data_IF_752215047298
#
_entry.id   IF_752215047298
#
_cell.length_a   1.000
_cell.length_b   1.000
_cell.length_c   1.000
_cell.angle_alpha   90.00
_cell.angle_beta   90.00
_cell.angle_gamma   90.00
#
_symmetry.space_group_name_H-M   'P 1'
#
loop_
_entity.id
_entity.type
_entity.pdbx_description
1 polymer ?
#
# COMPACT_ATOMS: atom_id res chain seq x y z
N UNK A 1 14.36 41.23 13.63
CA UNK A 1 16.03 41.95 13.56
C UNK A 1 16.11 42.51 14.76
N UNK A 2 15.57 43.29 15.08
CA UNK A 2 15.70 45.00 16.00
C UNK A 2 15.33 43.91 17.49
N UNK A 3 14.08 43.01 17.81
CA UNK A 3 14.22 42.24 18.58
C UNK A 3 14.78 41.17 18.72
N UNK A 4 14.79 40.32 18.13
CA UNK A 4 16.18 39.32 17.95
C UNK A 4 17.81 40.39 18.66
N UNK A 5 17.91 41.37 18.02
CA UNK A 5 19.25 41.84 18.75
C UNK A 5 18.88 42.10 20.12
N UNK A 6 18.05 42.72 20.71
CA UNK A 6 18.04 43.19 21.78
C UNK A 6 17.90 41.70 22.56
N UNK A 7 17.47 40.75 22.45
CA UNK A 7 17.98 39.47 22.94
C UNK A 7 18.77 38.49 22.96
N UNK A 8 19.61 39.42 22.24
CA UNK A 8 20.92 38.36 22.03
C UNK A 8 20.66 36.75 20.97
N UNK A 9 19.16 36.80 20.42
CA UNK A 9 19.08 35.61 19.92
C UNK A 9 19.67 35.92 18.19
N UNK A 10 20.08 34.70 17.88
CA UNK A 10 20.41 34.11 16.35
C UNK A 10 19.66 33.94 15.75
N UNK A 11 19.55 34.11 14.24
CA UNK A 11 18.70 33.30 13.22
C UNK A 11 18.85 31.77 12.79
N UNK A 12 17.90 30.90 12.59
CA UNK A 12 17.87 29.72 11.72
C UNK A 12 17.91 30.16 10.13
N UNK A 13 18.19 29.70 9.48
CA UNK A 13 18.18 29.36 7.98
C UNK A 13 17.92 28.14 7.37
N UNK A 14 18.21 26.86 8.14
CA UNK A 14 17.85 25.81 7.95
C UNK A 14 17.29 24.99 9.03
N UNK A 15 16.18 23.92 9.26
CA UNK A 15 15.49 23.53 10.22
C UNK A 15 15.29 22.41 9.82
N UNK A 16 16.23 21.44 9.92
CA UNK A 16 16.04 20.10 9.96
C UNK A 16 15.22 18.88 11.50
N UNK A 17 14.60 18.28 11.09
CA UNK A 17 13.70 17.97 12.37
C UNK A 17 12.99 16.82 11.88
N UNK A 18 13.19 15.53 12.26
CA UNK A 18 12.11 14.92 11.94
C UNK A 18 11.61 14.43 13.37
N UNK A 19 10.26 13.70 14.10
CA UNK A 19 9.57 13.10 15.13
C UNK A 19 9.94 12.08 15.05
N UNK A 20 9.49 11.22 16.66
CA UNK A 20 9.65 10.16 17.37
C UNK A 20 8.92 9.21 16.54
N UNK A 21 9.80 7.84 16.02
CA UNK A 21 9.13 6.78 15.65
C UNK A 21 7.13 6.36 16.55
N UNK A 22 6.83 7.46 16.81
CA UNK A 22 5.41 6.83 17.11
C UNK A 22 4.97 5.33 16.85
N UNK A 23 4.37 5.57 15.23
CA UNK A 23 4.15 4.28 14.44
C UNK A 23 4.54 3.35 14.90
N UNK A 24 5.74 2.86 15.27
CA UNK A 24 6.87 1.68 15.58
C UNK A 24 6.42 1.33 16.97
N UNK A 25 6.56 2.69 17.55
CA UNK A 25 6.11 1.83 19.36
C UNK A 25 4.84 1.81 19.43
N UNK A 26 3.76 2.38 18.56
CA UNK A 26 2.21 1.94 19.24
C UNK A 26 1.78 0.05 18.45
N UNK A 27 2.52 0.08 17.48
CA UNK A 27 2.40 -0.79 16.66
C UNK A 27 3.07 -1.98 17.53
N UNK A 28 3.85 -1.73 17.85
CA UNK A 28 4.96 -3.07 18.43
C UNK A 28 4.72 -3.92 18.90
N UNK A 29 5.06 -5.21 18.90
CA UNK A 29 4.66 -6.84 18.91
C UNK A 29 4.08 -7.07 20.63
N UNK A 30 3.16 -6.92 20.82
CA UNK A 30 2.72 -6.96 22.34
C UNK A 30 2.09 -5.86 23.01
N UNK A 31 2.26 -4.55 22.00
CA UNK A 31 1.46 -2.99 22.24
C UNK A 31 2.37 -2.64 23.05
N UNK A 32 2.28 -1.27 23.48
CA UNK A 32 2.62 -0.61 24.48
C UNK A 32 1.66 -0.03 25.56
N UNK A 33 2.05 -0.43 26.68
CA UNK A 33 1.57 1.00 28.16
C UNK A 33 1.15 2.07 27.94
N UNK A 34 -0.25 2.43 28.22
CA UNK A 34 -0.55 4.35 27.96
C UNK A 34 0.62 4.92 28.04
N UNK A 35 1.48 4.92 29.79
CA UNK A 35 2.00 5.76 30.04
C UNK A 35 3.48 5.88 28.80
N UNK A 36 3.71 4.61 28.44
CA UNK A 36 4.95 4.82 27.84
C UNK A 36 4.10 5.52 26.13
N UNK A 37 3.24 5.33 26.08
CA UNK A 37 2.56 5.40 24.63
C UNK A 37 2.43 7.37 24.72
N UNK A 38 1.95 7.77 25.90
CA UNK A 38 2.10 8.99 26.25
C UNK A 38 3.73 9.81 26.29
N UNK A 39 4.43 9.05 26.76
CA UNK A 39 5.94 9.36 26.70
C UNK A 39 6.64 9.68 25.08
N UNK A 40 6.07 8.92 24.01
CA UNK A 40 6.75 8.35 22.90
C UNK A 40 5.29 9.82 21.90
N UNK A 41 4.70 10.78 22.78
CA UNK A 41 3.86 12.21 22.22
C UNK A 41 4.94 13.24 22.11
N UNK A 42 5.79 13.46 20.85
CA UNK A 42 6.54 14.54 20.22
C UNK A 42 6.02 15.87 20.56
N UNK A 43 6.31 16.68 21.62
CA UNK A 43 5.06 17.65 21.47
C UNK A 43 6.51 19.38 20.72
N UNK A 44 7.72 18.77 21.16
CA UNK A 44 9.05 19.96 20.28
C UNK A 44 9.37 19.66 18.89
N UNK A 45 9.42 18.49 18.64
CA UNK A 45 9.33 18.55 16.88
C UNK A 45 8.18 19.19 16.34
N UNK A 46 7.06 18.95 16.75
CA UNK A 46 5.72 19.51 16.04
C UNK A 46 5.51 20.96 15.92
N UNK A 47 6.15 21.54 17.52
CA UNK A 47 6.48 22.98 16.98
C UNK A 47 7.34 23.47 16.47
N UNK A 48 8.54 23.04 16.28
CA UNK A 48 9.84 23.47 15.24
C UNK A 48 9.16 23.39 14.28
N UNK A 49 8.87 22.39 13.53
CA UNK A 49 8.67 22.01 12.27
C UNK A 49 7.62 22.80 11.86
N UNK A 50 6.12 23.37 12.89
CA UNK A 50 4.96 24.66 12.09
C UNK A 50 5.81 25.66 12.60
N UNK A 51 6.92 25.77 12.94
CA UNK A 51 7.26 27.84 13.40
C UNK A 51 8.33 27.85 11.90
N UNK A 52 8.85 26.70 11.37
CA UNK A 52 9.99 27.11 10.31
C UNK A 52 9.27 26.81 8.97
N UNK A 53 8.14 25.81 9.18
CA UNK A 53 7.19 26.12 7.79
C UNK A 53 6.20 27.08 8.01
N UNK A 54 6.01 27.98 8.66
CA UNK A 54 4.95 29.19 8.56
C UNK A 54 6.33 29.89 8.37
N UNK A 55 7.36 30.26 8.73
CA UNK A 55 7.73 31.24 8.05
C UNK A 55 9.34 30.75 7.01
N UNK A 56 8.96 30.20 5.91
CA UNK A 56 9.35 29.29 4.86
C UNK A 56 10.04 30.23 3.92
N UNK A 57 10.01 31.85 3.61
CA UNK A 57 10.35 32.48 3.58
C UNK A 57 12.16 32.91 3.43
N UNK A 58 12.58 32.79 4.75
CA UNK A 58 13.44 33.17 5.39
C UNK A 58 14.24 31.57 5.80
N UNK A 59 13.15 31.01 6.11
CA UNK A 59 13.77 29.43 6.95
C UNK A 59 12.94 28.30 6.17
N UNK A 60 14.31 27.21 5.48
CA UNK A 60 14.39 26.28 5.24
C UNK A 60 13.94 25.28 6.21
N UNK A 61 12.63 24.31 5.83
CA UNK A 61 12.48 22.91 6.84
C UNK A 61 12.34 21.79 6.09
N UNK A 62 13.36 20.44 7.12
CA UNK A 62 13.20 19.34 6.39
C UNK A 62 13.01 18.82 7.28
N UNK A 63 11.83 17.75 6.76
CA UNK A 63 11.41 16.84 7.48
C UNK A 63 11.42 14.90 7.37
N UNK A 64 12.06 14.84 6.28
CA UNK A 64 12.53 13.84 5.72
C UNK A 64 14.05 13.57 4.89
N UNK A 65 14.91 13.16 5.20
CA UNK A 65 16.35 12.39 5.14
C UNK A 65 16.60 12.18 3.63
N UNK A 66 15.31 12.33 2.53
CA UNK A 66 15.35 11.86 1.20
C UNK A 66 15.14 13.22 0.30
N UNK A 67 15.15 14.55 1.34
CA UNK A 67 15.02 15.80 0.92
C UNK A 67 16.78 15.72 0.76
N UNK A 68 17.00 15.46 1.54
CA UNK A 68 18.75 16.01 1.59
C UNK A 68 19.69 16.12 0.40
N UNK A 69 19.82 15.42 -1.25
CA UNK A 69 20.34 16.04 -2.11
C UNK A 69 19.81 17.37 -2.30
N UNK A 70 18.48 16.84 -2.36
CA UNK A 70 17.93 18.51 -3.63
C UNK A 70 18.01 19.66 -2.54
N UNK A 71 18.31 19.52 -1.30
CA UNK A 71 18.58 20.81 -0.23
C UNK A 71 19.87 21.30 -0.41
N UNK A 72 20.75 20.10 -0.49
CA UNK A 72 22.23 20.59 -1.15
C UNK A 72 22.10 21.11 -1.99
N UNK A 73 21.90 20.83 -3.58
CA UNK A 73 21.71 21.65 -4.64
C UNK A 73 20.94 23.03 -4.52
N UNK A 74 20.58 23.11 -3.45
CA UNK A 74 19.28 24.03 -3.54
C UNK A 74 20.35 25.33 -2.95
N UNK A 75 21.44 25.16 -1.85
CA UNK A 75 21.98 25.97 -1.02
C UNK A 75 23.28 25.98 -1.50
N UNK A 76 23.95 25.18 -2.92
CA UNK A 76 25.18 25.28 -3.81
C UNK A 76 24.66 26.59 -5.07
N UNK A 77 23.06 26.38 -5.09
CA UNK A 77 22.68 27.04 -6.20
C UNK A 77 22.90 28.51 -5.67
N UNK A 78 23.43 29.53 -6.40
CA UNK A 78 23.33 31.34 -5.97
C UNK A 78 22.28 31.68 -6.28
N UNK A 79 20.99 30.60 -6.18
CA UNK A 79 19.52 31.78 -6.42
C UNK A 79 18.39 31.16 -5.87
N UNK A 80 17.86 31.83 -4.88
CA UNK A 80 16.26 31.40 -4.18
C UNK A 80 15.50 31.46 -4.31
N UNK A 81 14.89 29.78 -4.74
CA UNK A 81 13.93 29.53 -5.35
C UNK A 81 12.58 29.54 -4.12
N UNK A 82 11.50 30.32 -4.65
CA UNK A 82 10.92 30.13 -3.65
C UNK A 82 9.51 29.45 -3.66
N UNK A 83 9.52 28.58 -4.76
CA UNK A 83 8.61 27.46 -4.74
C UNK A 83 9.28 26.45 -4.21
N UNK A 84 10.59 26.00 -3.86
CA UNK A 84 10.93 24.71 -3.15
C UNK A 84 10.95 24.78 -1.64
N UNK A 85 11.01 26.43 -1.27
CA UNK A 85 10.90 26.83 -0.32
C UNK A 85 9.13 26.44 0.41
N UNK A 86 7.95 26.76 -0.41
CA UNK A 86 6.51 26.57 -0.29
C UNK A 86 6.34 25.09 -0.42
N UNK A 87 7.19 24.02 -0.93
CA UNK A 87 7.31 22.82 -1.58
C UNK A 87 7.59 22.30 0.28
N UNK A 88 8.09 22.80 0.49
CA UNK A 88 8.82 22.10 1.89
C UNK A 88 8.12 22.49 3.10
N UNK A 89 7.78 23.65 2.83
CA UNK A 89 6.84 23.91 3.87
C UNK A 89 5.60 23.42 3.96
N UNK A 90 4.94 22.65 2.62
CA UNK A 90 3.84 21.76 2.66
C UNK A 90 4.16 20.83 3.16
N UNK A 91 5.16 20.16 2.89
CA UNK A 91 5.60 18.74 3.17
C UNK A 91 5.81 18.87 4.65
N UNK A 92 6.67 19.59 5.20
CA UNK A 92 6.44 19.99 6.70
C UNK A 92 4.96 19.62 7.03
N UNK A 93 3.78 20.84 6.82
CA UNK A 93 2.85 21.39 7.31
C UNK A 93 1.89 19.32 6.85
N UNK A 94 2.21 18.63 5.85
CA UNK A 94 1.62 17.42 5.69
C UNK A 94 2.58 16.47 6.92
N UNK A 95 3.51 16.62 7.06
CA UNK A 95 4.04 15.18 7.86
C UNK A 95 3.33 15.30 9.24
N UNK A 96 3.10 17.03 9.80
CA UNK A 96 2.99 17.14 11.11
C UNK A 96 1.50 16.43 11.51
N UNK A 97 0.73 16.85 9.71
CA UNK A 97 -0.61 16.76 10.36
C UNK A 97 -1.45 15.03 9.79
N UNK A 98 -0.21 13.97 9.41
CA UNK A 98 -0.31 12.82 9.44
C UNK A 98 0.11 12.33 10.88
N UNK A 99 1.26 12.79 11.59
CA UNK A 99 1.71 12.70 12.95
C UNK A 99 0.24 12.81 13.86
N UNK A 100 -0.16 13.89 13.78
CA UNK A 100 -1.38 14.25 14.58
C UNK A 100 -2.43 13.53 14.28
N UNK A 101 -2.92 12.75 13.28
CA UNK A 101 -3.94 11.84 12.68
C UNK A 101 -3.30 10.93 13.66
N UNK A 102 -2.25 9.76 13.69
CA UNK A 102 -1.92 8.60 14.22
C UNK A 102 -1.75 8.90 15.91
N UNK A 103 -1.54 10.08 16.74
CA UNK A 103 -1.60 10.75 17.86
C UNK A 103 -3.50 10.55 18.28
N UNK A 104 -4.07 10.64 17.49
CA UNK A 104 -5.69 10.65 17.68
C UNK A 104 -6.33 9.69 17.44
N UNK A 105 -5.87 8.57 16.85
CA UNK A 105 -6.32 7.41 16.36
C UNK A 105 -5.73 6.19 17.56
N UNK A 106 -4.72 6.68 18.12
CA UNK A 106 -4.50 6.03 19.21
C UNK A 106 -5.01 6.38 20.47
N UNK A 107 -5.19 7.31 20.47
CA UNK A 107 -5.60 7.85 21.83
C UNK A 107 -7.23 7.71 22.16
N UNK A 108 -7.63 7.69 21.18
CA UNK A 108 -9.48 7.37 20.50
C UNK A 108 -9.19 5.69 20.75
N UNK A 109 -8.34 4.74 20.14
CA UNK A 109 -8.70 3.76 20.46
C UNK A 109 -7.91 3.16 22.53
N UNK A 110 -7.79 3.81 23.25
CA UNK A 110 -7.55 3.84 24.70
C UNK A 110 -8.73 4.22 25.44
N UNK A 111 -9.75 4.87 24.48
CA UNK A 111 -10.87 5.52 25.15
C UNK A 111 -12.26 4.15 24.88
N UNK A 112 -11.82 3.23 24.54
CA UNK A 112 -12.51 2.00 24.11
C UNK A 112 -13.16 0.78 25.50
N UNK A 113 -12.46 1.62 26.40
CA UNK A 113 -13.03 0.92 27.58
C UNK A 113 -13.86 1.67 28.72
N UNK A 114 -14.13 2.68 28.14
CA UNK A 114 -14.72 4.06 29.20
C UNK A 114 -16.35 3.93 28.92
N UNK A 115 -16.79 3.62 27.74
CA UNK A 115 -18.40 3.47 27.92
C UNK A 115 -18.72 1.91 28.24
N UNK A 116 -19.88 2.17 29.08
CA UNK A 116 -20.84 1.18 29.40
C UNK A 116 -21.94 0.92 28.37
N UNK A 117 -22.28 1.49 27.76
CA UNK A 117 -23.17 1.65 26.80
C UNK A 117 -22.79 0.60 25.40
N UNK A 118 -23.73 -1.19 25.59
CA UNK A 118 -23.83 -1.86 24.46
C UNK A 118 -24.16 -1.37 23.07
N UNK A 119 -24.69 0.19 22.48
CA UNK A 119 -24.70 1.13 21.39
C UNK A 119 -23.46 0.57 20.38
N UNK A 120 -23.85 -0.07 19.00
CA UNK A 120 -22.63 0.24 17.99
C UNK A 120 -21.97 1.32 17.67
N UNK A 121 -22.64 2.56 18.33
CA UNK A 121 -22.07 3.96 17.76
C UNK A 121 -20.75 4.55 18.58
N UNK A 122 -20.86 3.59 19.49
CA UNK A 122 -19.54 3.63 20.59
C UNK A 122 -18.18 3.25 19.78
N UNK A 123 -18.18 2.12 18.87
CA UNK A 123 -17.34 1.74 18.29
C UNK A 123 -16.74 2.89 16.81
N UNK A 124 -17.64 4.26 16.90
CA UNK A 124 -16.83 4.59 15.72
C UNK A 124 -16.08 5.80 16.68
N UNK A 125 -15.00 6.43 16.39
CA UNK A 125 -14.80 7.83 16.55
C UNK A 125 -15.88 9.38 16.44
N UNK A 126 -16.01 9.91 16.90
CA UNK A 126 -16.85 11.03 16.29
C UNK A 126 -16.55 12.10 15.29
N UNK A 127 -15.15 11.88 15.13
CA UNK A 127 -14.49 12.58 13.90
C UNK A 127 -13.40 11.70 13.82
N UNK A 128 -12.66 11.69 12.34
CA UNK A 128 -11.96 10.89 12.04
C UNK A 128 -10.70 11.61 10.74
N UNK A 129 -9.65 11.73 11.12
CA UNK A 129 -9.30 11.80 10.00
C UNK A 129 -7.93 10.92 9.17
N UNK A 130 -8.40 11.01 8.05
CA UNK A 130 -7.91 9.86 6.75
C UNK A 130 -6.10 10.14 6.39
N UNK A 131 -4.99 10.03 6.41
CA UNK A 131 -3.45 10.50 5.73
C UNK A 131 -3.37 9.62 4.69
N UNK A 132 -3.31 10.44 3.93
CA UNK A 132 -3.38 9.37 2.46
C UNK A 132 -1.95 9.76 1.72
N UNK A 133 -1.42 8.86 1.79
CA UNK A 133 -0.11 9.24 0.55
C UNK A 133 -0.03 8.81 -0.88
N UNK A 134 -0.09 9.59 -2.09
CA UNK A 134 0.08 9.46 -3.43
C UNK A 134 1.06 8.22 -3.78
N UNK A 135 0.82 7.65 -4.14
CA UNK A 135 2.37 6.23 -4.88
C UNK A 135 2.52 6.43 -5.86
N UNK A 136 1.48 6.61 -7.16
CA UNK A 136 1.14 6.94 -8.46
C UNK A 136 -0.06 8.34 -9.02
N UNK A 137 0.59 8.38 -10.13
CA UNK A 137 -0.87 8.94 -10.86
C UNK A 137 -0.79 7.65 -11.66
N UNK A 138 -2.57 7.58 -11.94
CA UNK A 138 -3.47 6.49 -12.82
C UNK A 138 -3.35 6.94 -14.58
N UNK A 139 -3.49 6.57 -15.20
CA UNK A 139 -3.47 6.61 -16.84
C UNK A 139 -4.69 7.61 -16.98
N UNK A 140 -5.82 6.88 -16.25
CA UNK A 140 -7.05 7.85 -15.98
C UNK A 140 -8.34 7.26 -15.02
N UNK A 141 -8.74 7.85 -14.71
CA UNK A 141 -10.08 7.25 -13.79
C UNK A 141 -10.67 5.90 -14.60
N UNK A 142 -12.60 6.57 -13.95
CA UNK A 142 -13.21 5.23 -14.08
C UNK A 142 -13.09 5.87 -16.10
N UNK A 143 -12.86 6.82 -17.08
CA UNK A 143 -13.00 7.24 -18.02
C UNK A 143 -11.88 7.60 -18.37
N UNK A 144 -11.33 7.49 -19.64
CA UNK A 144 -10.05 8.00 -20.28
C UNK A 144 -9.74 9.34 -20.27
N UNK A 145 -11.05 10.49 -19.86
CA UNK A 145 -10.55 11.45 -19.93
C UNK A 145 -10.29 12.41 -18.25
N UNK A 146 -10.80 11.59 -17.53
CA UNK A 146 -10.70 11.41 -16.29
C UNK A 146 -9.52 11.46 -15.98
N UNK A 147 -8.31 12.47 -15.04
CA UNK A 147 -7.49 11.89 -14.06
C UNK A 147 -7.85 11.44 -13.02
N UNK A 148 -6.74 10.50 -12.42
CA UNK A 148 -6.55 10.02 -11.49
C UNK A 148 -5.32 9.35 -10.63
N UNK A 149 -5.29 9.10 -9.45
CA UNK A 149 -4.19 9.00 -8.63
C UNK A 149 -4.28 7.81 -7.85
N UNK A 150 -3.83 6.87 -7.53
CA UNK A 150 -3.34 5.23 -6.42
C UNK A 150 -2.76 6.55 -5.10
N UNK A 151 -3.78 6.40 -3.74
CA UNK A 151 -3.09 7.07 -2.71
C UNK A 151 -3.12 5.47 -1.88
N UNK A 152 -2.62 5.07 -0.57
CA UNK A 152 -2.39 4.38 0.65
C UNK A 152 -2.26 5.06 1.80
N UNK A 153 -3.39 4.40 2.52
CA UNK A 153 -3.90 5.03 3.67
C UNK A 153 -2.80 4.83 4.75
N UNK A 154 -2.54 5.85 5.59
CA UNK A 154 -1.64 5.80 6.22
C UNK A 154 -1.87 5.87 7.80
N UNK A 155 -3.25 5.47 8.16
CA UNK A 155 -4.01 5.35 9.83
C UNK A 155 -2.98 3.70 10.23
N UNK A 156 -2.97 4.59 11.49
CA UNK A 156 -2.47 2.98 12.17
C UNK A 156 -3.32 1.62 12.59
N UNK A 157 -4.55 2.04 11.83
CA UNK A 157 -5.51 0.39 12.04
C UNK A 157 -4.90 -0.03 10.62
N UNK A 158 -4.30 0.51 9.51
CA UNK A 158 -3.65 0.17 8.21
C UNK A 158 -2.27 -0.87 8.31
N UNK A 159 -1.09 -0.14 9.73
CA UNK A 159 0.07 -0.82 9.51
C UNK A 159 -0.46 -2.68 9.93
N UNK A 160 0.16 -3.13 8.86
CA UNK A 160 0.54 -4.91 8.72
C UNK A 160 -0.89 -5.03 8.68
N UNK A 161 -1.86 -4.25 8.38
CA UNK A 161 -3.44 -4.86 7.55
C UNK A 161 -3.33 -5.61 6.74
N UNK A 162 -2.48 -5.37 5.89
CA UNK A 162 -2.16 -6.12 4.24
C UNK A 162 -3.27 -5.66 3.25
N UNK A 163 -3.18 -5.61 2.01
CA UNK A 163 -4.20 -5.13 1.17
C UNK A 163 -3.75 -4.85 0.39
N UNK A 164 -4.64 -4.08 -0.86
CA UNK A 164 -4.30 -4.02 -2.23
C UNK A 164 -3.61 -2.86 -2.86
N UNK A 165 -3.88 -1.95 -1.62
CA UNK A 165 -3.13 -0.81 -1.25
C UNK A 165 -1.55 -1.21 -0.71
N UNK A 166 -1.03 -2.03 0.18
CA UNK A 166 0.11 -2.66 0.37
C UNK A 166 1.05 -3.91 -0.75
N UNK A 167 0.03 -4.42 -1.65
CA UNK A 167 0.69 -5.06 -2.67
C UNK A 167 2.06 -4.67 -3.22
N UNK A 168 3.14 -5.75 -3.18
CA UNK A 168 4.40 -5.61 -4.28
C UNK A 168 3.45 -5.93 -5.69
N UNK A 169 3.25 -5.50 -6.40
CA UNK A 169 3.61 -6.18 -7.72
C UNK A 169 4.92 -6.05 -8.46
N UNK A 170 5.19 -7.80 -8.36
CA UNK A 170 6.46 -8.49 -8.75
C UNK A 170 6.41 -8.02 -10.23
N UNK A 171 5.22 -8.33 -10.93
CA UNK A 171 5.37 -8.31 -12.72
C UNK A 171 3.92 -8.09 -13.11
N UNK A 172 4.15 -7.41 -14.30
CA UNK A 172 2.88 -7.09 -14.74
C UNK A 172 2.73 -5.31 -15.30
N UNK A 173 1.97 -4.85 -16.20
CA UNK A 173 2.02 -3.42 -16.89
C UNK A 173 0.60 -3.06 -16.51
N UNK A 174 -0.19 -2.18 -16.03
CA UNK A 174 -1.87 -1.94 -15.82
C UNK A 174 -2.35 -2.09 -16.98
N UNK A 175 -2.04 -2.09 -18.63
CA UNK A 175 -2.89 -1.99 -19.59
C UNK A 175 -2.84 -3.79 -19.25
N UNK A 176 -2.20 -4.83 -19.11
CA UNK A 176 -2.53 -5.99 -19.22
C UNK A 176 -3.29 -6.79 -18.90
N UNK A 177 -3.63 -5.91 -17.60
CA UNK A 177 -5.00 -6.72 -16.56
C UNK A 177 -6.46 -6.67 -17.26
N UNK A 178 -6.69 -5.66 -18.38
CA UNK A 178 -7.81 -6.33 -19.26
C UNK A 178 -7.80 -7.86 -20.16
N UNK A 179 -6.11 -8.40 -20.45
CA UNK A 179 -5.97 -9.73 -21.13
C UNK A 179 -6.18 -10.31 -20.58
N UNK A 180 -5.71 -10.25 -18.60
CA UNK A 180 -6.00 -10.81 -17.59
C UNK A 180 -7.59 -11.25 -17.25
N UNK A 181 -8.15 -10.52 -17.34
CA UNK A 181 -10.13 -10.54 -17.03
C UNK A 181 -10.50 -11.32 -18.54
N UNK A 182 -10.18 -11.10 -19.20
CA UNK A 182 -10.40 -11.51 -20.71
C UNK A 182 -10.25 -12.57 -20.78
N UNK A 183 -9.07 -13.48 -20.08
CA UNK A 183 -8.69 -15.00 -19.96
C UNK A 183 -9.11 -15.53 -19.50
N UNK A 184 -9.34 -14.67 -17.78
CA UNK A 184 -10.24 -15.36 -16.55
C UNK A 184 -11.71 -15.34 -17.15
N UNK A 185 -12.38 -14.57 -17.52
CA UNK A 185 -13.62 -14.73 -18.48
C UNK A 185 -13.88 -16.03 -19.55
N UNK A 186 -12.83 -16.46 -20.09
CA UNK A 186 -12.65 -17.19 -20.71
C UNK A 186 -13.06 -18.90 -20.21
N UNK A 187 -12.30 -18.83 -19.08
CA UNK A 187 -12.04 -19.91 -17.73
C UNK A 187 -13.75 -20.12 -17.39
N UNK A 188 -14.03 -19.25 -16.84
CA UNK A 188 -15.00 -19.51 -16.26
C UNK A 188 -16.80 -19.16 -16.65
N UNK A 189 -16.51 -18.67 -18.45
CA UNK A 189 -17.43 -19.25 -19.33
C UNK A 189 -16.95 -20.46 -19.63
N UNK A 190 -16.49 -21.57 -19.42
CA UNK A 190 -16.44 -22.39 -19.81
C UNK A 190 -17.00 -23.76 -18.21
N UNK A 191 -18.19 -24.33 -18.69
CA UNK A 191 -19.26 -24.77 -17.49
C UNK A 191 -18.47 -26.06 -17.38
N UNK A 192 -17.74 -26.27 -16.41
CA UNK A 192 -17.57 -27.67 -15.90
C UNK A 192 -18.51 -28.88 -15.53
N UNK A 193 -18.33 -29.94 -16.59
CA UNK A 193 -18.37 -31.28 -16.07
C UNK A 193 -18.53 -32.30 -15.08
N UNK A 194 -19.01 -32.52 -13.66
CA UNK A 194 -18.87 -33.00 -12.66
C UNK A 194 -18.31 -34.51 -13.15
N UNK A 195 -17.43 -35.45 -13.40
CA UNK A 195 -17.40 -37.04 -13.05
C UNK A 195 -15.98 -37.27 -12.59
N UNK A 196 -15.80 -37.52 -11.57
CA UNK A 196 -14.81 -38.34 -10.86
C UNK A 196 -13.84 -39.80 -11.58
N UNK A 197 -12.91 -40.11 -11.64
CA UNK A 197 -11.86 -39.89 -10.55
C UNK A 197 -11.01 -39.80 -11.27
N UNK A 198 -9.61 -39.13 -10.47
CA UNK A 198 -8.33 -39.09 -10.28
C UNK A 198 -7.14 -39.47 -11.57
N UNK A 199 -7.86 -39.05 -12.78
CA UNK A 199 -6.34 -38.55 -13.64
C UNK A 199 -6.83 -37.25 -14.27
N UNK A 200 -5.64 -36.71 -15.11
CA UNK A 200 -5.62 -35.36 -16.12
C UNK A 200 -4.61 -36.07 -17.31
N UNK A 201 -5.22 -36.17 -18.25
CA UNK A 201 -5.06 -37.04 -19.34
C UNK A 201 -4.95 -35.99 -21.09
N UNK A 202 -4.57 -35.44 -21.76
CA UNK A 202 -4.43 -35.13 -23.08
C UNK A 202 -4.48 -36.07 -23.88
N UNK A 203 -4.97 -37.66 -23.98
CA UNK A 203 -4.68 -38.35 -25.00
C UNK A 203 -5.16 -37.70 -26.43
N UNK A 204 -4.35 -37.69 -27.49
CA UNK A 204 -5.22 -36.73 -28.76
C UNK A 204 -5.76 -37.73 -29.30
N UNK A 205 -7.11 -37.38 -29.61
CA UNK A 205 -8.01 -38.07 -30.42
C UNK A 205 -7.50 -37.82 -32.15
N UNK A 206 -7.71 -38.59 -32.74
CA UNK A 206 -6.99 -39.13 -34.00
C UNK A 206 -7.83 -37.67 -35.06
N UNK A 207 -8.32 -36.88 -34.83
CA UNK A 207 -9.03 -35.25 -35.22
C UNK A 207 -8.55 -34.29 -35.08
N UNK A 208 -7.61 -34.46 -34.57
CA UNK A 208 -6.40 -33.53 -33.82
C UNK A 208 -6.94 -32.03 -33.34
N UNK A 209 -7.67 -32.46 -32.41
CA UNK A 209 -8.55 -31.25 -31.28
C UNK A 209 -8.24 -31.69 -30.13
N UNK A 210 -7.54 -30.76 -29.40
CA UNK A 210 -7.00 -30.99 -27.24
C UNK A 210 -8.31 -30.93 -26.85
N UNK A 211 -9.24 -31.96 -26.42
CA UNK A 211 -10.56 -31.63 -25.86
C UNK A 211 -10.52 -31.63 -23.93
N UNK A 212 -10.94 -30.66 -23.38
CA UNK A 212 -10.24 -30.07 -21.82
C UNK A 212 -10.82 -31.36 -21.04
N UNK A 213 -11.60 -32.80 -21.53
CA UNK A 213 -12.12 -33.51 -20.61
C UNK A 213 -10.96 -34.60 -21.03
N UNK A 214 -9.94 -34.76 -22.01
CA UNK A 214 -9.22 -35.52 -21.64
C UNK A 214 -7.89 -34.94 -20.49
N UNK A 215 -7.32 -34.03 -20.52
CA UNK A 215 -6.93 -33.36 -19.81
C UNK A 215 -7.16 -34.12 -18.33
N UNK A 216 -8.21 -34.39 -18.12
CA UNK A 216 -8.36 -34.80 -16.82
C UNK A 216 -8.82 -35.83 -16.52
N UNK A 217 -7.27 -37.36 -17.60
CA UNK A 217 -7.47 -38.45 -17.31
C UNK A 217 -6.08 -39.18 -16.87
N UNK A 218 -4.52 -38.34 -16.65
CA UNK A 218 -3.15 -38.75 -16.16
C UNK A 218 -2.79 -37.62 -15.00
N UNK A 219 -2.89 -36.35 -14.88
CA UNK A 219 -2.34 -35.44 -13.47
C UNK A 219 -3.04 -36.18 -12.01
N UNK A 220 -3.97 -36.44 -12.08
CA UNK A 220 -4.21 -37.04 -10.88
C UNK A 220 -4.25 -38.92 -10.58
N UNK A 221 -3.25 -39.79 -11.74
CA UNK A 221 -2.83 -40.89 -11.69
C UNK A 221 -1.48 -40.64 -11.12
N UNK A 222 -1.21 -40.21 -10.18
CA UNK A 222 0.10 -40.65 -9.07
C UNK A 222 0.94 -42.12 -9.69
N UNK A 223 1.45 -41.94 -10.90
CA UNK A 223 3.26 -42.56 -10.31
C UNK A 223 4.24 -42.07 -10.58
N UNK A 224 5.02 -42.79 -9.95
CA UNK A 224 6.23 -42.38 -9.64
C UNK A 224 7.08 -42.16 -11.05
N UNK A 225 7.36 -41.13 -12.20
CA UNK A 225 8.31 -40.59 -13.21
C UNK A 225 8.27 -39.79 -13.39
N UNK A 226 9.69 -38.90 -13.51
CA UNK A 226 10.07 -37.58 -14.24
C UNK A 226 9.13 -36.54 -14.59
N UNK A 227 8.52 -35.47 -14.15
CA UNK A 227 8.32 -34.52 -14.86
C UNK A 227 8.80 -33.50 -15.79
N UNK A 228 8.59 -33.67 -16.80
CA UNK A 228 9.39 -33.50 -18.48
C UNK A 228 10.09 -31.88 -18.52
N UNK A 229 10.64 -31.44 -17.47
CA UNK A 229 10.69 -30.16 -17.62
C UNK A 229 11.65 -29.58 -18.84
N UNK A 230 12.44 -29.91 -19.44
CA UNK A 230 13.25 -30.21 -20.10
C UNK A 230 11.80 -29.51 -21.56
N UNK A 231 10.61 -30.10 -21.51
CA UNK A 231 10.08 -29.86 -22.44
C UNK A 231 8.40 -28.46 -22.05
N UNK A 232 8.72 -28.35 -21.12
CA UNK A 232 7.93 -27.26 -20.54
C UNK A 232 8.50 -25.47 -20.78
N UNK A 233 9.91 -25.46 -20.80
CA UNK A 233 10.64 -24.65 -20.74
C UNK A 233 10.70 -24.37 -22.52
N UNK A 234 10.26 -24.74 -23.87
CA UNK A 234 10.55 -24.50 -25.29
C UNK A 234 9.49 -22.75 -25.47
N UNK A 235 10.20 -22.16 -25.97
CA UNK A 235 10.04 -20.69 -25.93
C UNK A 235 9.12 -19.86 -27.40
N UNK A 236 7.73 -20.68 -26.94
CA UNK A 236 6.62 -20.19 -27.78
C UNK A 236 5.49 -20.52 -26.82
N UNK A 237 5.68 -20.36 -25.92
CA UNK A 237 4.91 -19.93 -24.15
C UNK A 237 5.28 -18.64 -23.67
N UNK A 238 4.52 -17.43 -23.84
CA UNK A 238 5.16 -16.45 -22.63
C UNK A 238 5.14 -16.83 -21.21
N UNK A 239 6.96 -16.34 -21.13
CA UNK A 239 6.80 -16.88 -19.57
C UNK A 239 6.06 -16.50 -18.00
N UNK A 240 5.08 -15.60 -18.87
CA UNK A 240 3.93 -15.36 -17.68
C UNK A 240 2.80 -15.95 -17.65
N UNK A 241 2.89 -16.81 -18.55
CA UNK A 241 1.59 -18.26 -18.77
C UNK A 241 2.52 -19.18 -17.55
N UNK A 242 3.62 -19.19 -18.01
CA UNK A 242 4.39 -20.77 -17.32
C UNK A 242 4.18 -19.96 -15.84
N UNK A 243 4.71 -18.80 -15.45
CA UNK A 243 4.55 -18.18 -13.84
C UNK A 243 3.15 -18.81 -13.71
N UNK A 244 1.73 -18.60 -14.19
CA UNK A 244 0.31 -18.91 -13.82
C UNK A 244 0.31 -20.31 -13.43
N UNK A 245 0.53 -21.04 -14.82
CA UNK A 245 0.59 -22.61 -14.13
C UNK A 245 1.35 -23.09 -13.01
N UNK A 246 2.60 -22.10 -12.76
CA UNK A 246 3.40 -22.72 -11.55
C UNK A 246 2.54 -22.20 -9.94
N UNK A 247 1.79 -21.58 -10.20
CA UNK A 247 0.99 -20.37 -9.10
C UNK A 247 -0.32 -21.32 -9.13
N UNK A 248 -0.95 -22.01 -9.89
CA UNK A 248 -2.06 -22.49 -9.97
C UNK A 248 -1.81 -23.82 -9.75
N UNK A 249 -0.93 -24.79 -10.13
CA UNK A 249 -0.33 -25.99 -10.00
C UNK A 249 0.52 -26.22 -8.55
N UNK A 250 1.29 -25.16 -7.88
CA UNK A 250 1.45 -25.05 -6.17
C UNK A 250 0.01 -25.11 -5.50
N UNK A 251 -1.30 -25.36 -5.82
CA UNK A 251 -2.33 -25.27 -4.46
C UNK A 251 -2.59 -24.84 -3.42
N UNK A 252 -2.07 -22.98 -4.01
CA UNK A 252 -2.88 -21.90 -2.70
C UNK A 252 -3.78 -20.60 -3.02
N UNK A 253 -4.55 -20.93 -4.60
CA UNK A 253 -5.39 -20.15 -4.33
C UNK A 253 -7.08 -20.56 -4.33
N UNK A 254 -7.02 -19.68 -2.88
CA UNK A 254 -8.76 -20.43 -2.14
C UNK A 254 -9.39 -20.02 -3.33
N UNK A 255 -10.47 -20.84 -3.55
CA UNK A 255 -11.42 -20.95 -4.59
C UNK A 255 -12.45 -19.83 -3.68
N UNK A 256 -12.84 -18.59 -4.93
CA UNK A 256 -14.78 -18.20 -5.05
C UNK A 256 -15.05 -17.89 -3.83
N UNK A 257 -15.43 -18.53 -3.04
CA UNK A 257 -16.44 -18.16 -1.67
C UNK A 257 -16.17 -16.63 -0.74
N UNK A 258 -14.82 -16.00 -1.26
CA UNK A 258 -14.92 -14.70 -0.86
C UNK A 258 -15.61 -13.61 -1.70
N UNK A 259 -15.48 -13.98 -2.91
CA UNK A 259 -15.76 -12.52 -3.92
C UNK A 259 -17.47 -12.86 -4.33
N UNK A 260 -18.00 -13.87 -3.68
CA UNK A 260 -19.72 -13.87 -3.44
C UNK A 260 -20.30 -13.10 -2.21
N UNK A 261 -19.76 -12.89 -1.02
CA UNK A 261 -19.86 -12.42 0.14
C UNK A 261 -19.74 -10.72 -0.40
N UNK A 262 -19.72 -10.30 -0.96
CA UNK A 262 -19.72 -8.51 -1.36
C UNK A 262 -21.61 -8.26 -2.45
N UNK A 263 -21.88 -9.40 -2.96
CA UNK A 263 -23.31 -9.14 -3.82
C UNK A 263 -24.30 -9.22 -2.99
N UNK A 264 -24.37 -10.24 -2.04
CA UNK A 264 -26.27 -10.49 -1.31
C UNK A 264 -25.49 -10.27 0.20
N UNK A 265 -25.37 -9.07 0.98
CA UNK A 265 -25.30 -8.60 2.07
C UNK A 265 -25.55 -7.33 2.82
N UNK A 266 -26.40 -6.67 2.62
CA UNK A 266 -27.13 -5.18 3.14
C UNK A 266 -26.80 -4.23 2.24
#
# INVERSE_FOLDING_TARGET
MEALNKHGIGTFDVVVVNLYPFYDKVTSIGGIEFEDGIENIDIGGPAMIRAAAKNNKDVLVVVDPNDYPLLVEFLKGGGDDQHFRRRLAWKAFQHVASYDSAVAEWLWKQTSGISKSSADYDKFPPSLTVPLECISSLRYGENPHQKAAFYVDKRLAEVNAGGIATSIQHHGKDWELGSVTLFMDLIYSGAVSQGGDYAMCWTPSSRKVLEVKSFYNLLLLIHEKVFPWKSVWKPTVPSKVSFFLWTAALGRVLTTDNLWKQVDGG
#
